data_IF_670131205546
#
_entry.id   IF_670131205546
#
_cell.length_a   1.000
_cell.length_b   1.000
_cell.length_c   1.000
_cell.angle_alpha   90.00
_cell.angle_beta   90.00
_cell.angle_gamma   90.00
#
_symmetry.space_group_name_H-M   'P 1'
#
loop_
_entity.id
_entity.type
_entity.pdbx_description
1 polymer ?
#
# COMPACT_ATOMS: atom_id res chain seq x y z
N UNK A 1 1.00 -10.56 22.38
CA UNK A 1 1.33 -10.21 21.21
C UNK A 1 0.95 -8.77 20.59
N UNK A 2 1.63 -8.57 19.57
CA UNK A 2 1.56 -6.99 18.97
C UNK A 2 0.25 -7.01 18.28
N UNK A 3 -0.47 -5.98 18.70
CA UNK A 3 -1.55 -5.87 17.74
C UNK A 3 -1.44 -5.08 15.84
N UNK A 4 -0.37 -5.04 15.70
CA UNK A 4 0.27 -4.79 13.98
C UNK A 4 0.52 -6.24 13.94
N UNK A 5 1.17 -7.20 14.47
CA UNK A 5 1.50 -8.56 14.07
C UNK A 5 -0.46 -9.34 13.71
N UNK A 6 -0.64 -9.31 15.12
CA UNK A 6 -2.58 -9.51 14.52
C UNK A 6 -3.17 -9.30 13.67
N UNK A 7 -3.09 -8.00 13.03
CA UNK A 7 -3.50 -7.06 12.13
C UNK A 7 -3.09 -8.01 10.97
N UNK A 8 -1.77 -8.09 10.55
CA UNK A 8 -1.25 -8.34 9.76
C UNK A 8 -1.45 -10.02 9.76
N UNK A 9 -1.68 -10.90 10.61
CA UNK A 9 -2.01 -12.55 10.14
C UNK A 9 -3.23 -12.32 10.08
N UNK A 10 -3.98 -11.29 10.09
CA UNK A 10 -5.93 -11.67 10.24
C UNK A 10 -6.00 -11.61 8.66
N UNK A 11 -5.06 -11.25 8.21
CA UNK A 11 -5.18 -10.64 6.36
C UNK A 11 -6.42 -11.59 5.55
N UNK A 12 -5.78 -12.79 5.60
CA UNK A 12 -6.51 -14.05 5.06
C UNK A 12 -8.11 -14.08 5.54
N UNK A 13 -8.50 -13.41 6.32
CA UNK A 13 -10.06 -13.43 7.49
C UNK A 13 -10.61 -12.59 6.46
N UNK A 14 -9.82 -11.35 6.63
CA UNK A 14 -10.59 -9.80 6.16
C UNK A 14 -10.82 -10.27 4.22
N UNK A 15 -9.66 -11.04 3.81
CA UNK A 15 -10.02 -10.96 2.57
C UNK A 15 -11.70 -12.05 2.23
N UNK A 16 -11.27 -12.95 3.02
CA UNK A 16 -12.52 -13.55 2.82
C UNK A 16 -14.38 -13.26 2.99
N UNK A 17 -13.91 -12.07 3.86
CA UNK A 17 -15.15 -11.29 4.37
C UNK A 17 -15.69 -10.05 3.52
N UNK A 18 -14.93 -10.02 1.89
CA UNK A 18 -14.65 -9.44 1.28
C UNK A 18 -15.61 -9.67 -0.14
N UNK A 19 -16.19 -11.22 0.11
CA UNK A 19 -16.86 -11.68 -0.94
C UNK A 19 -18.19 -11.04 -0.97
N UNK A 20 -18.89 -10.70 0.39
CA UNK A 20 -19.97 -9.67 0.31
C UNK A 20 -20.45 -8.41 -0.12
N UNK A 21 -19.16 -7.49 -0.61
CA UNK A 21 -18.82 -6.48 -0.63
C UNK A 21 -18.60 -5.96 -2.40
N UNK A 22 -19.79 -5.14 -2.61
CA UNK A 22 -20.11 -5.19 -4.28
C UNK A 22 -19.31 -4.10 -4.45
N UNK A 23 -18.63 -3.24 -5.53
CA UNK A 23 -17.70 -1.97 -6.36
C UNK A 23 -17.39 -2.53 -7.70
N UNK A 24 -17.60 -1.58 -8.21
CA UNK A 24 -17.45 -1.75 -9.71
C UNK A 24 -16.90 -0.33 -9.94
N UNK A 25 -16.01 -0.68 -11.50
CA UNK A 25 -15.65 0.70 -12.10
C UNK A 25 -16.09 0.69 -13.08
N UNK A 26 -16.66 2.04 -13.53
CA UNK A 26 -17.15 1.68 -15.36
C UNK A 26 -16.26 2.78 -16.02
N UNK A 27 -15.97 2.22 -17.45
CA UNK A 27 -15.38 2.99 -18.03
C UNK A 27 -15.45 4.11 -18.82
N UNK A 28 -17.17 4.78 -18.53
CA UNK A 28 -17.21 5.74 -18.93
C UNK A 28 -17.24 7.09 -18.35
N UNK A 29 -16.70 6.99 -16.64
CA UNK A 29 -16.44 7.49 -15.96
C UNK A 29 -14.90 7.53 -15.67
N UNK A 30 -14.59 8.78 -15.49
CA UNK A 30 -13.27 9.21 -14.55
C UNK A 30 -13.28 9.30 -13.07
N UNK A 31 -12.15 8.95 -12.95
CA UNK A 31 -11.82 9.00 -11.50
C UNK A 31 -11.12 9.26 -10.41
N UNK A 32 -11.24 10.25 -9.60
CA UNK A 32 -9.95 10.72 -8.67
C UNK A 32 -9.82 10.09 -7.32
N UNK A 33 -9.23 9.48 -7.00
CA UNK A 33 -8.57 8.83 -5.80
C UNK A 33 -7.79 10.23 -5.03
N UNK A 34 -8.46 10.18 -3.75
CA UNK A 34 -7.88 11.07 -2.75
C UNK A 34 -7.59 10.70 -1.22
N UNK A 35 -6.56 10.84 -1.27
CA UNK A 35 -5.93 10.25 0.21
C UNK A 35 -4.82 10.84 0.90
N UNK A 36 -4.32 10.63 2.02
CA UNK A 36 -3.27 10.98 2.75
C UNK A 36 -2.02 9.28 2.91
N UNK A 37 -0.84 10.04 3.16
CA UNK A 37 -0.10 8.86 3.38
C UNK A 37 -0.24 7.50 2.84
N UNK A 38 -0.90 6.73 3.32
CA UNK A 38 -0.58 5.20 2.92
C UNK A 38 -2.64 4.89 2.12
N UNK A 39 -3.05 5.46 2.57
CA UNK A 39 -4.39 5.88 1.54
C UNK A 39 -4.35 6.89 0.32
N UNK A 40 -3.44 7.43 0.61
CA UNK A 40 -2.70 7.80 -1.34
C UNK A 40 -2.21 6.95 -1.85
N UNK A 41 -0.94 5.93 -1.48
CA UNK A 41 -0.74 4.46 -1.98
C UNK A 41 -1.58 3.92 -2.44
N UNK A 42 -2.51 3.80 -2.01
CA UNK A 42 -3.58 3.00 -2.32
C UNK A 42 -4.01 4.05 -3.39
N UNK A 43 -4.81 4.83 -3.55
CA UNK A 43 -5.15 5.54 -4.50
C UNK A 43 -4.35 5.72 -5.95
N UNK A 44 -3.18 5.63 -5.56
CA UNK A 44 -1.39 5.40 -6.77
C UNK A 44 -1.97 4.29 -7.37
N UNK A 45 -1.89 3.32 -6.74
CA UNK A 45 -1.88 1.88 -6.84
C UNK A 45 -3.40 1.19 -7.78
N UNK A 46 -4.49 1.70 -7.19
CA UNK A 46 -5.61 1.64 -7.79
C UNK A 46 -5.91 2.29 -9.15
N UNK A 47 -4.88 4.03 -9.58
CA UNK A 47 -4.98 4.43 -10.41
C UNK A 47 -3.82 3.71 -11.49
N UNK A 48 -3.16 3.25 -10.70
CA UNK A 48 -2.19 2.93 -12.05
C UNK A 48 -2.65 1.28 -13.01
N UNK A 49 -3.32 0.65 -11.46
CA UNK A 49 -3.98 -0.62 -12.05
C UNK A 49 -5.38 -0.45 -12.95
N UNK A 50 -5.95 0.79 -12.89
CA UNK A 50 -7.26 1.54 -13.43
C UNK A 50 -7.03 1.71 -15.00
N UNK A 51 -5.62 2.69 -15.22
CA UNK A 51 -5.56 3.21 -16.83
C UNK A 51 -4.86 2.27 -17.55
N UNK A 52 -3.79 1.19 -17.08
CA UNK A 52 -3.57 -0.11 -17.71
C UNK A 52 -4.50 -1.22 -17.99
N UNK A 53 -5.94 -0.70 -17.48
CA UNK A 53 -7.01 -1.19 -17.77
C UNK A 53 -8.15 -0.71 -18.76
N UNK A 54 -7.42 0.33 -19.49
CA UNK A 54 -8.50 1.26 -20.32
C UNK A 54 -9.18 2.26 -19.62
N UNK A 55 -9.32 2.72 -18.36
CA UNK A 55 -10.34 3.24 -17.27
C UNK A 55 -9.38 4.60 -17.59
N UNK A 56 -10.17 5.92 -16.87
CA UNK A 56 -9.52 6.98 -17.05
C UNK A 56 -9.55 7.19 -15.18
N UNK A 57 -8.18 7.21 -15.00
CA UNK A 57 -7.98 7.72 -13.52
C UNK A 57 -6.81 8.35 -12.99
N UNK A 58 -6.76 9.09 -12.13
CA UNK A 58 -6.24 10.42 -11.46
C UNK A 58 -5.96 10.07 -9.54
N UNK A 59 -4.88 10.51 -9.34
CA UNK A 59 -4.56 10.30 -7.85
C UNK A 59 -4.29 11.92 -7.45
N UNK A 60 -4.43 12.15 -6.39
CA UNK A 60 -4.24 13.96 -6.03
C UNK A 60 -4.16 13.48 -4.12
N UNK A 61 -3.06 14.03 -3.37
CA UNK A 61 -3.10 13.90 -1.20
C UNK A 61 -4.47 14.86 -1.50
N UNK A 62 -4.93 14.70 -0.74
CA UNK A 62 -5.65 15.26 0.21
C UNK A 62 -5.31 16.50 0.73
N UNK A 63 -4.33 16.89 1.51
CA UNK A 63 -3.50 18.36 1.71
C UNK A 63 -3.43 19.30 0.44
N UNK A 64 -2.84 18.41 -0.19
CA UNK A 64 -2.85 19.32 -1.17
C UNK A 64 -4.22 19.97 -2.38
N UNK A 65 -5.73 19.21 -2.36
CA UNK A 65 -6.63 19.65 -2.14
C UNK A 65 -7.15 21.08 -1.41
N UNK A 66 -6.63 20.62 -0.17
CA UNK A 66 -7.21 21.32 0.82
C UNK A 66 -6.48 22.72 1.14
N UNK A 67 -5.63 22.78 0.48
CA UNK A 67 -4.80 24.32 0.44
C UNK A 67 -4.76 24.53 -0.84
N UNK A 68 -4.82 24.48 -1.93
CA UNK A 68 -4.93 24.97 -3.31
C UNK A 68 -6.27 25.15 -3.55
N UNK A 69 -7.23 24.47 -3.33
CA UNK A 69 -8.92 24.13 -3.90
C UNK A 69 -8.71 23.94 -5.64
N UNK A 70 -7.69 22.95 -5.68
CA UNK A 70 -7.27 22.58 -7.19
C UNK A 70 -7.54 20.80 -7.44
N UNK A 71 -8.68 20.93 -8.08
CA UNK A 71 -8.87 19.54 -8.36
C UNK A 71 -9.03 18.94 -10.37
N UNK A 72 -8.27 18.04 -10.46
CA UNK A 72 -8.79 17.58 -11.75
C UNK A 72 -9.84 17.19 -12.09
N UNK A 73 -10.32 17.30 -13.24
CA UNK A 73 -11.48 17.33 -13.47
C UNK A 73 -12.17 15.32 -13.59
N UNK A 74 -13.19 15.32 -12.76
CA UNK A 74 -13.53 13.82 -12.75
C UNK A 74 -14.98 13.90 -12.41
N UNK A 75 -15.50 12.52 -13.20
CA UNK A 75 -16.83 12.19 -12.76
C UNK A 75 -17.30 11.85 -11.12
N UNK A 76 -16.59 11.26 -10.68
CA UNK A 76 -16.30 10.52 -9.35
C UNK A 76 -15.00 10.67 -8.60
N UNK A 77 -14.74 11.51 -7.07
CA UNK A 77 -13.86 10.97 -6.34
C UNK A 77 -14.38 10.41 -4.92
N UNK A 78 -13.20 9.21 -5.24
CA UNK A 78 -12.56 8.03 -4.12
C UNK A 78 -12.01 8.48 -2.64
N UNK A 79 -12.67 8.96 -1.61
CA UNK A 79 -11.95 9.50 -0.33
C UNK A 79 -11.73 8.26 0.68
N UNK A 80 -10.53 8.06 0.22
CA UNK A 80 -9.59 6.48 1.32
C UNK A 80 -9.60 7.05 2.60
N UNK A 81 -9.73 7.07 3.51
CA UNK A 81 -9.23 7.30 5.17
C UNK A 81 -9.96 5.83 5.84
N UNK A 82 -8.84 5.73 6.81
CA UNK A 82 -9.39 3.95 7.55
C UNK A 82 -9.74 4.94 8.68
N UNK A 83 -9.66 5.98 9.47
CA UNK A 83 -10.31 6.40 10.21
C UNK A 83 -12.15 7.36 10.10
N UNK A 84 -11.69 7.79 9.26
CA UNK A 84 -13.20 8.34 8.09
C UNK A 84 -12.51 10.01 8.89
N UNK A 85 -11.89 10.00 9.41
CA UNK A 85 -11.17 11.54 10.41
C UNK A 85 -10.25 12.73 10.27
N UNK A 86 -9.38 11.79 9.41
CA UNK A 86 -8.21 12.72 8.92
C UNK A 86 -8.73 14.28 8.46
N UNK A 87 -8.35 15.31 8.92
CA UNK A 87 -8.40 16.89 8.88
C UNK A 87 -8.34 16.91 7.15
N UNK A 88 -7.40 16.79 6.66
CA UNK A 88 -6.96 16.93 5.18
C UNK A 88 -8.13 15.87 4.01
N UNK A 89 -8.43 14.98 4.52
CA UNK A 89 -9.38 14.15 3.52
C UNK A 89 -10.91 14.43 4.05
N UNK A 90 -10.87 14.87 5.55
CA UNK A 90 -11.94 15.91 5.33
C UNK A 90 -12.63 16.98 4.70
N UNK A 91 -11.91 17.95 4.72
CA UNK A 91 -11.94 19.31 3.91
C UNK A 91 -11.71 18.83 2.37
N UNK A 92 -11.10 18.12 2.66
CA UNK A 92 -10.72 17.63 0.70
C UNK A 92 -12.35 17.25 0.32
N UNK A 93 -12.65 16.45 1.01
CA UNK A 93 -14.14 15.89 0.55
C UNK A 93 -15.52 17.17 0.22
N UNK A 94 -15.69 18.15 1.40
CA UNK A 94 -16.02 18.97 1.50
C UNK A 94 -15.82 20.64 -0.05
N UNK A 95 -14.75 20.36 -0.27
CA UNK A 95 -14.33 20.92 -1.00
C UNK A 95 -14.65 20.35 -2.73
N UNK A 96 -14.23 19.02 -2.94
CA UNK A 96 -14.46 18.50 -4.21
C UNK A 96 -15.99 18.52 -4.26
N UNK A 97 -16.82 18.42 -3.25
CA UNK A 97 -18.35 18.48 -3.50
C UNK A 97 -18.75 19.95 -3.93
N UNK A 98 -18.48 20.95 -3.10
CA UNK A 98 -18.64 22.39 -4.20
C UNK A 98 -18.62 22.52 -5.13
N UNK A 99 -17.31 21.29 -5.26
CA UNK A 99 -16.71 21.30 -7.68
C UNK A 99 -18.56 20.53 -8.05
N UNK A 100 -18.79 20.27 -7.54
CA UNK A 100 -20.13 19.05 -8.19
C UNK A 100 -19.90 18.01 -8.52
N UNK A 101 -18.57 17.55 -7.97
CA UNK A 101 -18.00 16.03 -8.70
C UNK A 101 -18.90 14.93 -6.98
N UNK A 102 -18.95 13.90 -7.75
CA UNK A 102 -20.05 12.74 -6.97
C UNK A 102 -18.82 12.30 -6.06
N UNK A 103 -18.87 12.06 -4.89
CA UNK A 103 -18.06 11.28 -3.64
C UNK A 103 -18.15 10.09 -3.20
N UNK A 104 -17.46 9.05 -3.26
CA UNK A 104 -17.77 8.04 -2.20
C UNK A 104 -16.46 7.68 -1.41
N UNK A 105 -16.81 7.72 -0.08
CA UNK A 105 -16.13 7.91 1.10
C UNK A 105 -15.95 6.23 1.42
N UNK A 106 -14.13 5.62 1.44
CA UNK A 106 -13.90 4.16 1.86
C UNK A 106 -13.20 4.17 2.93
N UNK A 107 -13.73 3.58 4.26
CA UNK A 107 -13.14 3.77 5.65
C UNK A 107 -13.79 2.49 6.15
N UNK A 108 -12.51 2.03 7.55
CA UNK A 108 -13.17 1.08 8.50
C UNK A 108 -13.54 1.63 9.04
N UNK A 109 -14.33 3.05 9.61
CA UNK A 109 -14.60 3.08 10.81
C UNK A 109 -16.38 3.45 11.06
N UNK A 110 -17.07 2.72 11.44
CA UNK A 110 -18.59 3.32 11.19
C UNK A 110 -18.72 4.66 12.11
N UNK A 111 -19.71 5.58 11.61
CA UNK A 111 -20.33 6.32 11.83
C UNK A 111 -19.28 7.61 12.20
N UNK A 112 -17.71 7.07 11.26
CA UNK A 112 -16.85 8.08 10.92
C UNK A 112 -17.54 9.63 10.10
N UNK A 113 -16.60 10.68 9.90
CA UNK A 113 -17.03 12.10 9.40
C UNK A 113 -17.12 11.67 7.72
N UNK A 114 -15.90 10.69 7.18
CA UNK A 114 -16.01 11.00 5.85
C UNK A 114 -17.57 10.15 5.44
N UNK A 115 -18.05 9.08 6.45
CA UNK A 115 -19.35 8.51 6.15
C UNK A 115 -20.21 9.00 6.03
N UNK A 116 -20.69 10.00 7.08
CA UNK A 116 -21.45 10.78 6.69
C UNK A 116 -21.40 12.07 5.61
N UNK A 117 -20.76 12.32 5.57
CA UNK A 117 -20.43 13.78 4.55
C UNK A 117 -20.14 13.05 2.76
N UNK A 118 -19.57 12.06 2.79
CA UNK A 118 -19.71 11.51 1.19
C UNK A 118 -20.71 11.29 0.96
N UNK A 119 -21.14 11.53 -1.02
CA UNK A 119 -22.77 10.96 -1.54
C UNK A 119 -22.89 9.38 -1.33
N UNK A 120 -22.05 8.51 -1.38
CA UNK A 120 -22.13 7.22 -0.95
C UNK A 120 -20.72 7.02 -0.19
N UNK A 121 -20.70 5.41 1.09
CA UNK A 121 -19.85 5.01 1.32
C UNK A 121 -19.81 4.05 1.60
N UNK A 122 -18.70 3.08 1.68
CA UNK A 122 -18.09 1.88 1.93
C UNK A 122 -17.65 1.46 3.36
N UNK A 123 -18.53 0.98 3.86
CA UNK A 123 -17.77 0.99 5.49
C UNK A 123 -17.54 -0.55 5.36
N UNK A 124 -15.93 -0.91 6.01
CA UNK A 124 -14.72 -1.94 5.91
C UNK A 124 -14.88 -1.95 7.66
N UNK A 125 -15.70 -2.05 8.57
CA UNK A 125 -15.64 -1.80 9.87
C UNK A 125 -15.16 -3.30 10.60
N UNK A 126 -15.11 -4.73 10.12
CA UNK A 126 -14.43 -5.13 10.61
C UNK A 126 -12.97 -5.61 9.91
N UNK A 127 -12.50 -4.62 9.25
CA UNK A 127 -11.09 -4.41 9.23
C UNK A 127 -10.72 -3.30 10.19
N UNK A 128 -11.14 -2.57 11.32
CA UNK A 128 -10.86 -2.02 12.15
C UNK A 128 -9.28 -2.29 12.79
N UNK A 129 -8.62 -1.37 12.83
CA UNK A 129 -7.07 -2.16 13.55
C UNK A 129 -6.91 -0.63 14.70
N UNK A 130 -6.16 -1.36 15.76
CA UNK A 130 -6.19 -0.60 16.93
C UNK A 130 -4.63 -0.16 16.87
N UNK A 131 -3.77 -0.92 16.11
CA UNK A 131 -2.22 -0.33 15.73
C UNK A 131 -2.09 1.08 14.87
N UNK A 132 -1.20 2.41 15.39
CA UNK A 132 -1.42 3.55 14.32
C UNK A 132 -1.34 3.42 12.81
N UNK A 133 -0.44 2.07 12.56
CA UNK A 133 0.00 1.69 11.25
C UNK A 133 -1.23 1.05 10.33
N UNK A 134 -1.25 1.24 8.93
CA UNK A 134 -2.30 0.20 8.14
C UNK A 134 -1.21 -0.58 7.45
N UNK A 135 -2.58 -1.74 8.31
CA UNK A 135 -1.82 -3.06 7.77
C UNK A 135 -2.68 -4.09 7.08
N UNK A 136 -3.61 -4.66 7.54
CA UNK A 136 -4.70 -5.66 7.04
C UNK A 136 -5.99 -4.54 6.10
N UNK A 137 -6.18 -3.32 6.82
CA UNK A 137 -7.06 -2.74 6.54
C UNK A 137 -6.35 -2.27 4.66
N UNK A 138 -5.18 -2.01 4.54
CA UNK A 138 -4.71 -1.48 3.29
C UNK A 138 -4.80 -2.61 2.19
N UNK A 139 -4.09 -4.03 2.89
CA UNK A 139 -4.44 -5.52 1.67
C UNK A 139 -5.88 -5.35 1.51
N UNK A 140 -6.85 -5.14 2.39
CA UNK A 140 -8.51 -5.09 2.50
C UNK A 140 -9.06 -4.26 1.30
N UNK A 141 -8.99 -2.69 1.72
CA UNK A 141 -9.55 -1.70 0.99
C UNK A 141 -8.96 -2.07 -0.65
N UNK A 142 -7.44 -2.25 -0.93
CA UNK A 142 -6.88 -2.54 -1.76
C UNK A 142 -7.66 -3.68 -2.87
N UNK A 143 -7.79 -4.79 -2.21
CA UNK A 143 -8.86 -5.92 -2.84
C UNK A 143 -9.94 -5.11 -3.44
N UNK A 144 -10.75 -4.73 -2.39
CA UNK A 144 -11.66 -4.07 -2.65
C UNK A 144 -11.64 -3.34 -4.40
N UNK A 145 -10.70 -2.49 -4.55
CA UNK A 145 -10.54 -1.53 -5.38
C UNK A 145 -9.97 -2.42 -6.83
N UNK A 146 -9.33 -3.58 -6.61
CA UNK A 146 -9.01 -4.64 -8.00
C UNK A 146 -9.84 -5.27 -7.78
N UNK A 147 -11.39 -5.47 -7.35
CA UNK A 147 -12.07 -6.64 -6.82
C UNK A 147 -13.29 -5.63 -7.98
N UNK A 148 -13.09 -4.30 -8.20
CA UNK A 148 -13.75 -2.86 -8.74
C UNK A 148 -13.44 -3.16 -10.15
N UNK A 149 -12.93 -3.75 -10.85
CA UNK A 149 -11.67 -4.29 -12.11
C UNK A 149 -12.22 -5.23 -12.77
N UNK A 150 -11.40 -6.42 -11.81
CA UNK A 150 -11.42 -8.11 -11.99
C UNK A 150 -11.59 -8.80 -10.87
N UNK A 151 -12.43 -9.47 -10.82
CA UNK A 151 -13.19 -10.56 -9.34
C UNK A 151 -12.17 -11.56 -9.41
N UNK A 152 -11.24 -11.10 -8.27
CA UNK A 152 -10.82 -12.37 -7.09
C UNK A 152 -10.73 -12.68 -5.84
N UNK A 153 -10.61 -14.22 -5.71
CA UNK A 153 -10.94 -14.51 -4.36
C UNK A 153 -9.32 -14.66 -4.05
N UNK A 154 -8.81 -13.81 -3.14
CA UNK A 154 -7.23 -13.66 -2.42
C UNK A 154 -7.50 -14.72 -1.31
N UNK A 155 -8.34 -15.01 -0.84
CA UNK A 155 -8.40 -15.69 0.74
C UNK A 155 -7.07 -16.65 1.00
N UNK A 156 -7.38 -17.91 0.14
CA UNK A 156 -6.59 -18.98 -0.14
C UNK A 156 -5.10 -18.51 -0.67
N UNK A 157 -4.78 -17.69 -1.62
CA UNK A 157 -3.37 -17.64 -1.91
C UNK A 157 -2.84 -16.35 -0.74
N UNK A 158 -3.27 -15.71 0.09
CA UNK A 158 -3.18 -14.68 0.49
C UNK A 158 -2.66 -15.55 2.16
N UNK A 159 -3.12 -16.90 2.34
CA UNK A 159 -2.55 -17.80 3.35
C UNK A 159 -0.96 -18.29 2.71
N UNK A 160 -1.00 -18.85 1.67
CA UNK A 160 0.14 -19.24 0.86
C UNK A 160 1.25 -18.31 1.24
N UNK A 161 0.97 -16.99 0.83
CA UNK A 161 2.23 -15.64 0.78
C UNK A 161 2.12 -15.39 1.97
N UNK A 162 1.22 -15.53 3.05
CA UNK A 162 1.65 -15.07 4.08
C UNK A 162 2.61 -16.13 4.84
N UNK A 163 2.41 -17.29 4.60
CA UNK A 163 3.60 -18.94 5.35
C UNK A 163 4.94 -18.26 4.49
N UNK A 164 4.81 -17.98 2.85
CA UNK A 164 5.81 -18.04 2.33
C UNK A 164 6.63 -16.72 2.91
N UNK A 165 6.33 -15.40 3.00
CA UNK A 165 6.41 -14.07 4.26
C UNK A 165 7.69 -14.39 4.99
N UNK A 166 6.57 -15.38 6.10
CA UNK A 166 7.08 -15.71 7.36
C UNK A 166 8.20 -16.80 7.20
N UNK A 167 8.38 -17.34 6.60
CA UNK A 167 9.12 -18.64 5.91
C UNK A 167 11.17 -17.88 5.68
N UNK A 168 10.76 -17.05 5.05
CA UNK A 168 11.87 -16.29 4.32
C UNK A 168 12.34 -15.15 5.25
N UNK A 169 11.55 -14.38 6.12
CA UNK A 169 11.77 -13.28 6.56
C UNK A 169 12.44 -13.84 7.97
N UNK A 170 11.79 -14.88 8.87
CA UNK A 170 11.83 -15.17 9.87
C UNK A 170 13.74 -15.60 9.89
N UNK A 171 14.16 -16.10 8.64
CA UNK A 171 15.85 -16.28 8.51
C UNK A 171 16.40 -15.14 8.33
N UNK A 172 15.61 -13.98 8.06
CA UNK A 172 16.90 -12.65 7.78
C UNK A 172 17.14 -12.31 9.08
N UNK A 173 18.36 -11.65 9.18
CA UNK A 173 18.85 -11.00 10.64
C UNK A 173 18.85 -9.72 9.86
N UNK A 174 17.31 -8.89 10.40
CA UNK A 174 17.02 -7.73 9.39
C UNK A 174 18.03 -6.75 10.33
N UNK A 175 19.06 -6.97 11.90
CA UNK A 175 19.46 -5.36 12.67
C UNK A 175 20.52 -4.99 11.95
N UNK A 176 20.99 -6.30 11.01
CA UNK A 176 22.45 -5.49 10.34
C UNK A 176 22.37 -4.69 9.24
N UNK A 177 21.12 -4.62 8.82
CA UNK A 177 20.83 -3.69 7.43
C UNK A 177 20.51 -2.09 8.22
N UNK A 178 20.74 -1.47 7.08
CA UNK A 178 20.81 0.19 7.47
C UNK A 178 20.40 0.95 6.67
N UNK A 179 19.56 0.89 5.52
CA UNK A 179 19.12 1.11 3.78
C UNK A 179 18.39 0.15 3.32
N UNK A 180 17.45 0.86 2.86
CA UNK A 180 16.60 -0.42 2.64
C UNK A 180 15.78 -0.10 1.57
N UNK A 181 16.07 -0.19 0.11
CA UNK A 181 15.48 -0.21 -1.26
C UNK A 181 14.50 -0.99 -1.90
N UNK A 182 13.27 -0.27 -2.24
CA UNK A 182 12.31 -1.16 -2.72
C UNK A 182 11.94 -0.47 -4.20
N UNK A 183 12.34 -1.47 -5.21
CA UNK A 183 12.09 -1.45 -6.74
C UNK A 183 10.77 -2.08 -6.88
N UNK A 184 10.28 -1.50 -8.01
CA UNK A 184 8.99 -2.26 -8.62
C UNK A 184 8.80 -0.98 -10.03
N UNK A 185 7.91 -1.54 -10.74
CA UNK A 185 7.10 -1.13 -12.17
C UNK A 185 5.80 -0.87 -11.97
N UNK A 186 5.25 -0.08 -12.14
CA UNK A 186 3.75 0.44 -12.83
C UNK A 186 3.39 0.24 -11.28
N UNK A 187 2.11 -0.67 -11.42
CA UNK A 187 1.07 -0.91 -9.68
C UNK A 187 2.31 -1.08 -8.81
N UNK A 188 3.53 -2.24 -9.27
CA UNK A 188 4.05 -2.73 -7.86
C UNK A 188 5.71 -1.50 -7.55
N UNK A 189 5.10 -0.31 -8.55
CA UNK A 189 5.72 0.88 -8.22
C UNK A 189 4.94 2.09 -7.14
N UNK A 190 3.89 1.83 -7.13
CA UNK A 190 2.77 1.97 -5.83
C UNK A 190 2.85 0.88 -4.60
N UNK A 191 3.17 -0.41 -4.58
CA UNK A 191 3.83 -1.08 -3.58
C UNK A 191 5.00 -1.12 -2.80
N UNK A 192 6.11 -0.74 -3.54
CA UNK A 192 7.25 -0.06 -3.40
C UNK A 192 7.35 1.38 -2.33
N UNK A 193 6.10 2.43 -2.86
CA UNK A 193 6.54 3.23 -2.27
C UNK A 193 5.49 3.12 -0.93
N UNK A 194 4.92 2.04 -0.69
CA UNK A 194 4.09 1.83 0.52
C UNK A 194 5.16 0.91 1.40
N UNK A 195 6.17 -0.21 0.78
CA UNK A 195 7.20 -0.89 1.81
C UNK A 195 7.82 0.15 1.99
N UNK A 196 8.36 1.31 1.62
CA UNK A 196 9.09 2.68 1.62
C UNK A 196 8.26 3.49 3.00
N UNK A 197 7.05 3.55 3.08
CA UNK A 197 6.45 4.42 4.44
C UNK A 197 6.33 2.82 5.12
N UNK A 198 6.13 1.92 5.16
CA UNK A 198 6.00 0.96 6.32
C UNK A 198 7.13 1.00 7.11
N UNK A 199 8.44 0.75 6.50
CA UNK A 199 9.68 0.29 7.35
C UNK A 199 9.81 2.12 7.86
N UNK A 200 10.03 3.07 7.16
CA UNK A 200 9.68 4.35 8.05
C UNK A 200 8.67 4.66 9.09
N UNK A 201 7.42 4.15 9.06
CA UNK A 201 6.63 4.36 10.34
C UNK A 201 7.19 3.16 11.65
N UNK A 202 7.27 1.92 11.33
CA UNK A 202 7.15 0.84 12.32
C UNK A 202 8.85 1.00 12.53
N UNK A 203 9.98 0.89 11.96
CA UNK A 203 10.94 0.59 12.05
C UNK A 203 11.99 1.73 12.12
N UNK A 204 11.86 3.04 11.58
CA UNK A 204 11.98 4.21 11.51
C UNK A 204 13.81 4.02 10.85
N UNK A 205 13.57 3.97 9.23
CA UNK A 205 14.74 3.02 8.94
C UNK A 205 14.62 4.46 7.64
N UNK A 206 15.67 4.89 7.14
CA UNK A 206 16.58 5.24 5.41
C UNK A 206 15.74 4.40 4.63
N UNK A 207 14.98 4.95 4.19
CA UNK A 207 14.23 4.04 2.92
C UNK A 207 14.18 4.66 1.45
N UNK A 208 14.77 4.17 0.50
CA UNK A 208 14.15 4.79 -0.44
C UNK A 208 13.36 3.63 -1.55
N UNK A 209 12.58 4.03 -2.62
CA UNK A 209 11.91 3.84 -3.80
C UNK A 209 12.38 4.01 -5.48
N UNK A 210 12.29 3.01 -6.17
CA UNK A 210 12.49 3.61 -7.70
C UNK A 210 11.98 2.60 -8.32
N UNK A 211 11.86 3.04 -10.06
CA UNK A 211 11.73 2.00 -10.86
C UNK A 211 12.99 1.29 -10.86
N UNK A 212 13.00 -0.12 -11.29
CA UNK A 212 13.83 -0.83 -11.82
C UNK A 212 15.34 -0.27 -12.10
N UNK A 213 15.29 0.18 -13.51
CA UNK A 213 15.99 0.65 -14.19
C UNK A 213 16.66 1.70 -13.79
N UNK A 214 15.55 2.83 -13.64
CA UNK A 214 15.66 4.18 -13.08
C UNK A 214 16.70 4.21 -11.49
N UNK A 215 16.76 2.94 -10.84
CA UNK A 215 17.73 2.65 -9.57
C UNK A 215 19.27 3.21 -10.14
N UNK A 216 19.65 2.55 -11.61
CA UNK A 216 21.02 2.32 -12.08
C UNK A 216 21.18 3.59 -12.07
N UNK A 217 20.61 4.58 -12.90
CA UNK A 217 20.72 6.23 -12.71
C UNK A 217 21.00 7.22 -11.58
N UNK A 218 22.13 6.64 -10.74
CA UNK A 218 22.92 7.50 -9.90
C UNK A 218 22.45 6.73 -8.13
N UNK A 219 20.87 6.26 -7.89
CA UNK A 219 20.82 5.66 -6.67
C UNK A 219 21.61 4.43 -6.17
N UNK A 220 21.80 3.90 -6.96
CA UNK A 220 22.45 2.43 -7.28
C UNK A 220 23.85 2.46 -6.82
N UNK A 221 24.53 3.96 -6.60
CA UNK A 221 26.06 4.09 -5.81
C UNK A 221 26.18 4.15 -4.27
N UNK A 222 24.87 4.13 -4.10
CA UNK A 222 24.92 4.23 -2.45
C UNK A 222 24.95 3.15 -1.75
N UNK A 223 24.82 1.84 -2.86
CA UNK A 223 25.26 0.20 -2.48
C UNK A 223 26.14 -0.13 -1.23
N UNK A 224 25.63 -0.98 -0.16
CA UNK A 224 26.80 -1.23 0.40
C UNK A 224 26.13 -2.19 1.31
N UNK A 225 27.20 -3.18 2.07
CA UNK A 225 26.72 -4.94 2.18
C UNK A 225 25.54 -4.45 3.73
N UNK A 226 25.27 -3.31 3.62
CA UNK A 226 24.41 -3.17 4.88
C UNK A 226 22.71 -2.67 4.31
N UNK A 227 23.00 -2.51 2.71
CA UNK A 227 21.79 -2.18 1.97
C UNK A 227 21.31 -3.56 1.90
N UNK A 228 19.71 -3.36 1.94
CA UNK A 228 18.68 -4.76 1.51
C UNK A 228 17.89 -3.77 0.44
N UNK A 229 17.73 -4.92 -0.87
CA UNK A 229 17.30 -4.02 -1.72
C UNK A 229 15.88 -5.16 -1.82
N UNK A 230 14.75 -4.60 -2.42
CA UNK A 230 13.42 -5.80 -1.69
C UNK A 230 13.01 -5.52 -3.40
N UNK A 231 12.85 -5.74 -4.29
CA UNK A 231 12.54 -5.80 -5.86
C UNK A 231 11.31 -6.81 -5.57
N UNK A 232 10.58 -5.50 -6.03
CA UNK A 232 9.24 -6.41 -6.36
C UNK A 232 8.39 -6.77 -8.08
N UNK A 233 9.23 -8.10 -8.47
CA UNK A 233 9.56 -8.21 -9.80
C UNK A 233 8.51 -8.53 -10.45
N UNK A 234 7.82 -8.19 -11.81
CA UNK A 234 7.58 -8.70 -12.88
C UNK A 234 8.12 -9.60 -13.63
N UNK A 235 9.02 -10.78 -12.56
CA UNK A 235 9.60 -12.01 -13.46
C UNK A 235 10.66 -11.40 -14.75
N UNK A 236 10.61 -10.22 -15.22
CA UNK A 236 11.46 -9.96 -16.27
C UNK A 236 13.03 -10.35 -16.38
N UNK A 237 13.57 -10.38 -17.31
CA UNK A 237 14.99 -10.52 -17.78
C UNK A 237 15.63 -9.59 -17.20
N UNK A 238 15.35 -8.35 -17.43
CA UNK A 238 16.03 -6.95 -17.21
C UNK A 238 16.32 -7.01 -15.41
N UNK A 239 15.43 -7.14 -15.19
CA UNK A 239 15.11 -7.06 -13.48
C UNK A 239 15.95 -8.44 -12.87
N UNK A 240 16.25 -9.55 -13.28
CA UNK A 240 16.78 -10.44 -12.96
C UNK A 240 18.18 -10.35 -13.25
N UNK A 241 18.45 -9.45 -14.14
CA UNK A 241 20.27 -8.67 -14.37
C UNK A 241 20.71 -8.03 -13.57
N UNK A 242 19.18 -6.66 -13.29
CA UNK A 242 19.75 -5.76 -12.05
C UNK A 242 19.54 -6.67 -10.59
N UNK A 243 19.13 -7.47 -10.62
CA UNK A 243 19.53 -8.38 -9.01
C UNK A 243 20.49 -8.71 -8.96
N UNK A 244 21.14 -9.64 -10.16
CA UNK A 244 22.55 -10.04 -10.12
C UNK A 244 24.10 -8.65 -10.03
N UNK A 245 23.19 -7.49 -10.29
CA UNK A 245 24.56 -6.45 -10.60
C UNK A 245 24.50 -6.02 -9.49
N UNK A 246 23.45 -5.79 -8.45
CA UNK A 246 23.14 -5.60 -7.50
C UNK A 246 23.67 -6.29 -6.19
N UNK A 247 23.52 -7.73 -6.40
CA UNK A 247 24.14 -8.60 -5.33
C UNK A 247 26.18 -8.64 -5.36
N UNK A 248 26.28 -8.10 -6.67
CA UNK A 248 27.57 -8.37 -7.24
C UNK A 248 28.28 -6.56 -6.31
N UNK A 249 27.32 -6.45 -6.09
CA UNK A 249 28.08 -4.55 -5.89
C UNK A 249 28.05 -5.08 -4.01
N UNK A 250 27.38 -5.99 -3.61
CA UNK A 250 27.63 -6.12 -2.09
C UNK A 250 26.15 -6.03 -1.24
N UNK A 251 25.18 -5.58 -1.69
CA UNK A 251 23.87 -5.61 -1.31
C UNK A 251 23.17 -6.89 -1.07
N UNK A 252 22.34 -7.10 -0.33
CA UNK A 252 22.03 -8.21 -0.38
C UNK A 252 20.29 -8.10 -1.08
N UNK A 253 19.70 -8.91 -1.53
CA UNK A 253 18.25 -8.69 -2.82
C UNK A 253 17.37 -9.73 -1.79
N UNK A 254 16.14 -9.11 -2.01
CA UNK A 254 14.83 -10.15 -1.60
C UNK A 254 13.53 -9.92 -2.35
N UNK A 255 13.90 -10.68 -3.82
CA UNK A 255 12.71 -10.75 -4.38
C UNK A 255 11.02 -11.51 -3.87
N UNK A 256 10.15 -10.64 -4.72
CA UNK A 256 8.76 -10.48 -4.24
C UNK A 256 8.28 -11.24 -5.76
N UNK A 257 8.16 -12.13 -5.98
CA UNK A 257 7.75 -12.29 -7.21
C UNK A 257 6.91 -13.71 -7.60
N UNK A 258 6.52 -14.41 -8.93
CA UNK A 258 6.01 -15.43 -8.79
C UNK A 258 7.21 -16.71 -8.87
N UNK A 259 8.73 -16.36 -9.33
CA UNK A 259 9.79 -17.30 -9.38
C UNK A 259 10.63 -16.72 -7.90
N UNK A 260 10.63 -15.39 -7.23
CA UNK A 260 11.06 -14.50 -6.07
C UNK A 260 10.90 -15.53 -5.13
N UNK A 261 11.93 -15.12 -4.02
CA UNK A 261 12.25 -15.86 -2.96
C UNK A 261 11.09 -16.08 -1.92
N UNK A 262 10.27 -14.86 -1.81
CA UNK A 262 8.78 -14.99 -1.49
C UNK A 262 7.91 -14.83 -2.99
N UNK A 263 6.98 -15.87 -2.77
CA UNK A 263 6.37 -16.63 -3.80
C UNK A 263 5.06 -16.09 -3.93
N UNK A 264 4.89 -15.16 -4.79
CA UNK A 264 3.15 -14.48 -5.37
C UNK A 264 2.23 -15.20 -6.06
N UNK A 265 1.48 -15.45 -6.35
CA UNK A 265 0.61 -15.88 -7.37
C UNK A 265 0.81 -14.75 -8.46
N UNK A 266 0.70 -15.00 -10.14
CA UNK A 266 0.57 -14.27 -10.80
C UNK A 266 -0.61 -13.74 -11.60
N UNK A 267 -1.33 -12.88 -11.57
CA UNK A 267 -2.77 -12.41 -12.28
C UNK A 267 -2.60 -11.63 -12.80
N UNK A 268 -1.32 -11.25 -13.40
CA UNK A 268 -1.19 -10.16 -14.48
C UNK A 268 -1.50 -8.30 -14.08
N UNK A 269 -0.72 -8.28 -12.81
CA UNK A 269 -1.35 -7.38 -12.02
C UNK A 269 -1.86 -7.20 -10.35
N UNK A 270 -3.24 -8.50 -10.97
CA UNK A 270 -3.87 -8.20 -10.13
C UNK A 270 -3.63 -8.87 -8.58
N UNK A 271 -2.64 -9.48 -8.60
CA UNK A 271 -2.27 -10.01 -7.21
C UNK A 271 -1.38 -8.91 -6.00
N UNK A 272 -1.73 -7.47 -6.86
CA UNK A 272 -0.94 -6.79 -5.89
C UNK A 272 -1.15 -6.55 -4.16
N UNK A 273 -2.71 -6.95 -4.06
CA UNK A 273 -3.02 -6.96 -2.49
C UNK A 273 -2.17 -8.05 -1.96
N UNK A 274 -1.77 -9.19 -2.31
CA UNK A 274 -1.09 -9.70 -1.82
C UNK A 274 0.62 -9.78 -1.83
N UNK A 275 1.38 -8.85 -2.30
CA UNK A 275 2.27 -8.04 -2.40
C UNK A 275 2.55 -7.13 -1.29
N UNK A 276 1.60 -6.71 -1.18
CA UNK A 276 1.82 -5.69 0.60
C UNK A 276 2.34 -6.53 1.75
N UNK A 277 1.39 -7.99 2.01
CA UNK A 277 1.73 -8.77 3.08
C UNK A 277 2.93 -9.46 3.28
N UNK A 278 4.20 -9.75 2.74
CA UNK A 278 5.62 -9.76 2.81
C UNK A 278 6.40 -8.29 3.11
N UNK A 279 5.82 -7.15 2.60
CA UNK A 279 6.28 -6.26 2.98
C UNK A 279 6.10 -5.38 4.33
N UNK A 280 4.58 -5.49 4.81
CA UNK A 280 4.20 -4.70 6.43
C UNK A 280 4.89 -6.28 7.24
N UNK A 281 5.04 -7.29 7.17
CA UNK A 281 5.36 -8.40 7.87
C UNK A 281 7.26 -8.02 8.22
N UNK A 282 7.45 -7.28 7.35
CA UNK A 282 9.39 -6.76 6.87
C UNK A 282 9.40 -5.99 7.73
N UNK A 283 8.29 -4.86 7.79
CA UNK A 283 8.69 -3.56 8.28
C UNK A 283 8.48 -4.12 9.94
N UNK A 284 7.24 -5.09 9.97
CA UNK A 284 7.32 -5.04 11.42
C UNK A 284 8.20 -6.24 12.13
N UNK A 285 8.86 -7.26 11.33
CA UNK A 285 10.65 -8.21 12.19
C UNK A 285 11.40 -7.00 12.30
N UNK A 286 11.66 -5.99 11.22
CA UNK A 286 12.44 -5.10 11.50
C UNK A 286 12.60 -4.16 12.56
N UNK A 287 10.85 -3.82 12.80
CA UNK A 287 11.08 -2.81 13.96
C UNK A 287 11.13 -3.96 15.22
N UNK A 288 10.94 -5.29 15.24
CA UNK A 288 11.10 -5.87 16.41
C UNK A 288 12.39 -6.50 17.23
N UNK A 289 13.21 -6.47 15.77
CA UNK A 289 14.88 -6.69 16.04
C UNK A 289 15.38 -5.35 16.40
N UNK A 290 14.80 -4.00 16.05
CA UNK A 290 15.63 -3.03 16.40
C UNK A 290 14.77 -2.76 18.05
N UNK A 291 14.18 -3.22 18.53
CA UNK A 291 13.49 -3.56 19.69
C UNK A 291 12.67 -1.96 19.84
N UNK A 292 11.99 -1.36 18.38
CA UNK A 292 11.06 -0.30 18.56
C UNK A 292 9.76 -1.06 19.21
N UNK A 293 8.66 -0.39 18.84
CA UNK A 293 6.85 -0.82 19.11
C UNK A 293 6.29 -0.58 17.90
N UNK A 294 6.22 -1.60 16.87
CA UNK A 294 5.18 -0.95 15.60
C UNK A 294 3.54 -0.48 15.90
N UNK A 295 3.09 -1.23 16.83
CA UNK A 295 1.69 -0.73 17.42
C UNK A 295 1.83 0.98 17.30
N UNK A 296 2.81 1.74 18.44
CA UNK A 296 2.48 2.74 18.37
C UNK A 296 3.96 3.95 18.05
N UNK A 297 4.44 3.62 17.07
CA UNK A 297 5.60 4.29 16.51
C UNK A 297 5.57 5.68 17.23
N UNK A 298 6.60 5.99 17.04
CA UNK A 298 7.15 7.68 17.47
C UNK A 298 6.78 8.73 16.65
N UNK A 299 5.77 9.71 17.43
CA UNK A 299 5.39 10.68 16.80
C UNK A 299 4.36 10.99 15.28
N UNK A 300 3.96 9.65 15.44
CA UNK A 300 2.87 9.07 14.75
C UNK A 300 1.60 9.64 15.68
N UNK A 301 0.62 9.81 14.87
CA UNK A 301 -1.10 9.23 15.41
C UNK A 301 -2.07 8.50 14.60
N UNK A 302 -2.87 7.71 14.62
CA UNK A 302 -3.38 7.35 14.20
C UNK A 302 -4.78 7.98 12.84
N UNK A 303 -4.84 8.84 13.20
CA UNK A 303 -5.46 9.89 12.82
C UNK A 303 -4.83 11.57 12.93
N UNK A 304 -4.34 12.30 11.77
CA UNK A 304 -3.97 13.64 11.53
C UNK A 304 -4.93 14.59 11.74
N UNK A 305 -5.10 15.28 12.72
CA UNK A 305 -5.87 16.24 13.05
C UNK A 305 -4.86 17.68 13.37
N UNK A 306 -5.70 18.48 12.36
CA UNK A 306 -4.85 19.85 12.31
C UNK A 306 -5.73 20.64 12.91
N UNK A 307 -5.32 21.74 13.75
CA UNK A 307 -5.92 22.56 14.35
C UNK A 307 -6.67 23.99 13.41
#
# INVERSE_FOLDING_TARGET
>A
MSYTLEEILRIPALLENLKDFKFDFSKDKSYLFVGCGSSFNLGFIAKTLLNMNGYKADVITSGYVMLFNKIPKSDVAILITRTGETTETVKAAQTIKNFGIKTIGITCAKDSTISKISDESIILDFAEEKSVVMTGSFVLILALLVNGINKYDFSEESKKVLNSSTEVIDKLDLSKYEHFVFLGYDENLGVSKEGALKLQEMALQYVEYHEPLEYRHGPISRLTEKTLVVINSKDNLEEKKLKKDIEKLGATTLEISFQGEIKVPNFNGFEIPLRLIPIQYLGYKKAIQMGYNPDTPRNLSKSVKLE
#
